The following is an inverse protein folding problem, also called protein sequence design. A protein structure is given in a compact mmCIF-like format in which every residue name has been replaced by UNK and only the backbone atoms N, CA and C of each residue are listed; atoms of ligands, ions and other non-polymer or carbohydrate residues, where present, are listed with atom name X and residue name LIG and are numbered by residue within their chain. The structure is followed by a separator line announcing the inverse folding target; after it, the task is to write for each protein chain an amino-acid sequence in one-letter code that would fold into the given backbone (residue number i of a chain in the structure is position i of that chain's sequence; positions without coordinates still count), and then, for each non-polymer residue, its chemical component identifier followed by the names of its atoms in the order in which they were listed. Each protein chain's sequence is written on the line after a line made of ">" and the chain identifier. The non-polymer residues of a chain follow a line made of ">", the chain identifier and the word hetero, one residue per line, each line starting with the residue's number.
data_IF_039906640329
#
_entry.id   IF_039906640329
#
_cell.length_a   1.000
_cell.length_b   1.000
_cell.length_c   1.000
_cell.angle_alpha   90.00
_cell.angle_beta   90.00
_cell.angle_gamma   90.00
#
_symmetry.space_group_name_H-M   'P 1'
#
loop_
_entity.id
_entity.type
_entity.pdbx_description
1 polymer ?
#
# COMPACT_ATOMS: atom_id res chain seq x y z
N UNK A 1 -18.50 -13.53 -30.47
CA UNK A 1 -18.96 -12.80 -29.34
C UNK A 1 -18.31 -11.67 -29.53
N UNK A 2 -18.86 -10.26 -29.53
CA UNK A 2 -17.93 -9.46 -29.53
C UNK A 2 -18.07 -8.69 -28.41
N UNK A 3 -17.17 -8.93 -27.32
CA UNK A 3 -16.98 -8.49 -26.33
C UNK A 3 -16.88 -6.39 -26.50
N UNK A 4 -17.35 -5.64 -26.54
CA UNK A 4 -17.99 -4.82 -26.83
C UNK A 4 -17.05 -3.90 -25.52
N UNK A 5 -16.20 -3.22 -26.21
CA UNK A 5 -14.49 -2.82 -25.27
C UNK A 5 -15.28 -2.29 -23.87
N UNK A 6 -14.02 -2.21 -23.05
CA UNK A 6 -13.79 -1.40 -21.94
C UNK A 6 -14.49 -0.23 -22.01
N UNK A 7 -14.51 0.44 -22.76
CA UNK A 7 -15.19 1.99 -23.05
C UNK A 7 -17.04 2.08 -22.82
N UNK A 8 -17.74 0.88 -23.66
CA UNK A 8 -18.74 0.45 -23.59
C UNK A 8 -19.38 0.49 -21.80
N UNK A 9 -18.13 -0.12 -20.81
CA UNK A 9 -18.70 -0.43 -19.69
C UNK A 9 -18.59 0.75 -18.79
N UNK A 10 -17.99 2.10 -19.36
CA UNK A 10 -17.70 2.98 -18.99
C UNK A 10 -18.60 4.04 -19.27
N UNK A 11 -19.32 4.05 -20.71
CA UNK A 11 -19.98 4.59 -21.66
C UNK A 11 -21.45 4.37 -20.83
N UNK A 12 -21.37 3.04 -20.63
CA UNK A 12 -22.98 2.35 -19.34
C UNK A 12 -23.30 3.84 -18.49
N UNK A 13 -24.25 4.74 -18.89
CA UNK A 13 -24.87 5.53 -18.53
C UNK A 13 -24.91 5.97 -16.95
N UNK A 14 -23.56 5.73 -16.27
CA UNK A 14 -23.53 6.53 -14.59
C UNK A 14 -23.59 5.05 -14.06
N UNK A 15 -23.58 3.82 -14.09
CA UNK A 15 -23.06 2.42 -13.44
C UNK A 15 -21.97 2.50 -13.38
N UNK A 16 -21.59 2.54 -14.30
CA UNK A 16 -20.01 2.11 -13.86
C UNK A 16 -19.30 2.80 -12.82
N UNK A 17 -19.65 4.16 -12.40
CA UNK A 17 -19.07 4.71 -11.33
C UNK A 17 -19.58 4.37 -9.98
N UNK A 18 -20.75 3.36 -9.90
CA UNK A 18 -20.36 2.94 -8.35
C UNK A 18 -19.04 1.74 -8.28
N UNK A 19 -19.52 0.74 -9.45
CA UNK A 19 -18.07 -0.38 -9.44
C UNK A 19 -16.68 -0.10 -9.31
N UNK A 20 -16.46 1.21 -10.21
CA UNK A 20 -15.19 1.44 -9.64
C UNK A 20 -14.89 2.78 -8.38
N UNK A 21 -15.95 2.80 -7.78
CA UNK A 21 -15.74 3.65 -6.55
C UNK A 21 -16.01 2.54 -5.32
N UNK A 22 -16.13 1.42 -5.56
CA UNK A 22 -15.81 0.03 -5.12
C UNK A 22 -14.49 -0.12 -5.38
N UNK A 23 -14.45 -0.57 -5.72
CA UNK A 23 -12.62 -0.85 -6.13
C UNK A 23 -11.39 0.02 -6.04
N UNK A 24 -12.32 1.62 -6.17
CA UNK A 24 -10.69 2.56 -5.49
C UNK A 24 -10.88 2.51 -4.37
N UNK A 25 -12.39 2.59 -3.34
CA UNK A 25 -11.92 2.32 -1.88
C UNK A 25 -11.28 0.94 -1.32
N UNK A 26 -11.62 -0.13 -1.99
CA UNK A 26 -11.20 -1.12 -1.44
C UNK A 26 -9.38 -1.05 -1.81
N UNK A 27 -9.08 -0.44 -2.81
CA UNK A 27 -7.43 -0.50 -3.18
C UNK A 27 -6.84 0.72 -2.12
N UNK A 28 -7.48 1.37 -1.63
CA UNK A 28 -7.09 2.83 -0.55
C UNK A 28 -7.12 1.97 0.55
N UNK A 29 -8.55 1.17 1.23
CA UNK A 29 -7.88 0.42 2.15
C UNK A 29 -6.52 -0.22 2.14
N UNK A 30 -6.29 -1.01 1.15
CA UNK A 30 -4.81 -2.05 0.45
C UNK A 30 -3.55 -0.96 0.99
N UNK A 31 -4.08 0.37 0.72
CA UNK A 31 -2.78 0.88 0.48
C UNK A 31 -2.12 1.30 2.11
N UNK A 32 -3.07 1.58 2.13
CA UNK A 32 -3.00 2.35 3.98
C UNK A 32 -2.31 1.06 4.81
N UNK A 33 -2.98 -0.11 4.73
CA UNK A 33 -2.41 -1.31 5.22
C UNK A 33 -1.48 -1.69 5.34
N UNK A 34 -0.89 -1.53 3.70
CA UNK A 34 0.96 -1.69 3.44
C UNK A 34 1.26 -0.28 4.14
N UNK A 35 1.14 1.14 3.78
CA UNK A 35 1.61 1.72 4.15
C UNK A 35 1.95 2.04 5.84
N UNK A 36 0.79 1.73 6.72
CA UNK A 36 1.14 1.05 8.12
C UNK A 36 2.15 0.20 8.89
N UNK A 37 1.77 -0.89 7.53
CA UNK A 37 3.03 -1.98 8.09
C UNK A 37 4.34 -1.87 7.76
N UNK A 38 4.58 -0.55 6.36
CA UNK A 38 5.73 -0.48 6.01
C UNK A 38 6.71 0.51 7.53
N UNK A 39 5.38 1.21 7.33
CA UNK A 39 5.67 2.30 8.88
C UNK A 39 6.46 1.81 10.18
N UNK A 40 5.73 0.44 10.21
CA UNK A 40 6.15 -0.66 11.77
C UNK A 40 7.20 -1.27 11.28
N UNK A 41 7.70 -1.71 10.56
CA UNK A 41 8.38 -2.11 9.82
C UNK A 41 9.67 -1.00 9.83
N UNK A 42 9.29 -0.14 9.16
CA UNK A 42 10.70 1.19 9.30
C UNK A 42 10.98 1.22 11.06
N UNK A 43 10.33 1.62 12.23
CA UNK A 43 10.34 1.77 13.02
C UNK A 43 11.38 0.61 13.90
N UNK A 44 11.04 -0.87 13.57
CA UNK A 44 11.75 -1.87 14.07
C UNK A 44 13.12 -2.69 13.47
N UNK A 45 12.92 -1.80 12.32
CA UNK A 45 14.73 -1.54 11.99
C UNK A 45 15.24 -0.39 12.34
N UNK A 46 14.67 0.34 12.30
CA UNK A 46 15.41 1.40 13.30
C UNK A 46 16.34 1.28 14.76
N UNK A 47 15.41 0.44 15.38
CA UNK A 47 15.70 0.37 16.75
C UNK A 47 17.01 -1.25 16.65
N UNK A 48 16.68 -1.93 15.72
CA UNK A 48 17.93 -2.70 15.41
C UNK A 48 19.11 -2.39 14.84
N UNK A 49 19.00 -0.91 13.97
CA UNK A 49 20.38 -0.58 13.69
C UNK A 49 20.70 0.34 14.95
N UNK A 50 20.04 1.05 15.65
CA UNK A 50 20.61 1.41 16.81
C UNK A 50 21.05 0.73 17.82
N UNK A 51 20.74 -0.23 17.42
CA UNK A 51 21.95 -1.35 18.39
C UNK A 51 23.41 -2.31 18.08
N UNK A 52 22.93 -2.28 16.62
CA UNK A 52 24.17 -2.25 15.67
C UNK A 52 25.49 -1.32 16.10
N UNK A 53 24.75 0.03 16.31
CA UNK A 53 25.68 1.09 16.22
C UNK A 53 26.54 1.15 17.48
N UNK A 54 25.44 1.00 18.52
CA UNK A 54 25.76 1.12 20.26
C UNK A 54 26.39 -0.19 20.38
N UNK A 55 26.67 -1.17 19.63
CA UNK A 55 27.91 -2.11 20.09
C UNK A 55 28.85 -2.07 19.85
N UNK A 56 29.08 -1.45 18.43
CA UNK A 56 30.32 -0.81 18.07
C UNK A 56 31.18 0.13 18.65
N UNK A 57 30.89 0.77 19.29
CA UNK A 57 31.33 1.48 20.46
C UNK A 57 31.82 1.21 21.66
N UNK A 58 31.08 0.04 22.03
CA UNK A 58 31.97 -0.82 23.50
C UNK A 58 32.56 -1.71 22.98
N UNK A 59 32.97 -2.12 21.98
CA UNK A 59 33.93 -3.06 21.48
C UNK A 59 35.18 -2.48 21.09
N UNK A 60 35.46 -0.92 20.65
CA UNK A 60 36.57 0.20 20.31
C UNK A 60 36.56 0.33 21.43
N UNK A 61 36.56 0.43 22.61
CA UNK A 61 36.86 1.26 24.14
C UNK A 61 37.64 0.37 24.99
#
# INVERSE_FOLDING_TARGET
>A
MQWGSASEFFAMGGYGVYVWTSYVVTALCLLWEVLALWRRRAAARAEHRAMLLGGSDETAA
#
